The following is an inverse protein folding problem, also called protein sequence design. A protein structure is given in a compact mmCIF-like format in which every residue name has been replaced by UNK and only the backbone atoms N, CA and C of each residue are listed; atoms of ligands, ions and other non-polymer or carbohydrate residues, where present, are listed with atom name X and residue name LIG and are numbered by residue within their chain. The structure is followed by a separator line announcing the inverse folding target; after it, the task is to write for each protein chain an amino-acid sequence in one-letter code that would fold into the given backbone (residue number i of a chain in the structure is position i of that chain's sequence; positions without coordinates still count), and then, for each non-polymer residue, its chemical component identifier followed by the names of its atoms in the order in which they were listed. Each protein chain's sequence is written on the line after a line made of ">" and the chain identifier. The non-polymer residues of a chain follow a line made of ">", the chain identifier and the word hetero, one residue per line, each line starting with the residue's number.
data_IF_365045039029
#
_entry.id   IF_365045039029
#
_cell.length_a   1.000
_cell.length_b   1.000
_cell.length_c   1.000
_cell.angle_alpha   90.00
_cell.angle_beta   90.00
_cell.angle_gamma   90.00
#
_symmetry.space_group_name_H-M   'P 1'
#
loop_
_entity.id
_entity.type
_entity.pdbx_description
1 polymer ?
#
# COMPACT_ATOMS: atom_id res chain seq x y z
N UNK A 1 11.01 -14.58 13.74
CA UNK A 1 10.10 -15.38 12.92
C UNK A 1 9.88 -14.66 11.80
N UNK A 2 10.33 -15.73 10.88
CA UNK A 2 10.29 -14.82 9.17
C UNK A 2 9.13 -15.25 8.59
N UNK A 3 8.10 -13.84 8.44
CA UNK A 3 6.49 -14.62 8.01
C UNK A 3 6.84 -13.77 6.08
N UNK A 4 6.33 -14.71 5.73
CA UNK A 4 6.69 -14.64 3.62
C UNK A 4 4.75 -14.89 3.54
N UNK A 5 4.40 -13.92 2.96
CA UNK A 5 3.14 -13.92 2.21
C UNK A 5 3.40 -13.29 1.15
N UNK A 6 2.20 -14.49 0.19
CA UNK A 6 2.14 -14.03 -1.70
C UNK A 6 1.83 -12.56 -1.68
N UNK A 7 3.04 -12.15 -2.77
CA UNK A 7 2.52 -10.68 -3.25
C UNK A 7 1.43 -10.87 -4.23
N UNK A 8 0.61 -10.20 -3.99
CA UNK A 8 -0.52 -10.02 -5.53
C UNK A 8 -0.75 -9.10 -5.62
N UNK A 9 -0.73 -8.79 -7.36
CA UNK A 9 -0.76 -7.24 -8.13
C UNK A 9 -1.39 -6.43 -7.11
N UNK A 10 -2.25 -7.11 -6.67
CA UNK A 10 -3.54 -6.04 -5.66
C UNK A 10 -2.85 -5.55 -4.30
N UNK A 11 -1.90 -5.75 -3.93
CA UNK A 11 -0.66 -5.22 -3.02
C UNK A 11 -0.39 -4.54 -3.06
N UNK A 12 -0.20 -4.25 -4.20
CA UNK A 12 1.07 -3.03 -4.91
C UNK A 12 0.31 -1.78 -5.26
N UNK A 13 0.62 -0.87 -4.48
CA UNK A 13 0.73 1.04 -4.69
C UNK A 13 1.69 1.39 -5.70
N UNK A 14 1.55 2.24 -6.23
CA UNK A 14 2.27 3.49 -7.21
C UNK A 14 2.94 4.48 -6.25
N UNK A 15 4.21 4.48 -6.13
CA UNK A 15 4.86 5.58 -5.50
C UNK A 15 3.97 7.15 -5.78
N UNK A 16 3.25 7.39 -6.35
CA UNK A 16 2.99 8.51 -6.86
C UNK A 16 1.34 8.86 -6.86
N UNK A 17 1.10 8.01 -5.92
CA UNK A 17 -0.70 7.78 -5.63
C UNK A 17 -0.79 9.30 -5.20
N UNK A 18 -2.20 10.25 -5.44
CA UNK A 18 -2.92 10.98 -4.56
C UNK A 18 -3.49 10.10 -3.32
N UNK A 19 -3.92 11.38 -2.24
CA UNK A 19 -4.20 10.73 -0.85
C UNK A 19 -5.49 10.26 -1.29
N UNK A 20 -6.13 10.73 -1.84
CA UNK A 20 -8.03 10.01 -2.19
C UNK A 20 -7.58 8.79 -2.83
N UNK A 21 -7.01 8.48 -4.11
CA UNK A 21 -6.20 7.04 -4.57
C UNK A 21 -6.12 6.39 -3.70
N UNK A 22 -5.04 6.75 -2.87
CA UNK A 22 -4.77 5.76 -1.87
C UNK A 22 -6.11 5.07 -0.84
N UNK A 23 -6.63 6.19 -0.11
CA UNK A 23 -7.31 6.09 0.00
C UNK A 23 -8.60 4.74 -0.42
N UNK A 24 -8.92 5.27 -1.84
CA UNK A 24 -9.90 4.40 -2.66
C UNK A 24 -9.23 3.11 -2.88
N UNK A 25 -7.84 3.10 -2.77
CA UNK A 25 -6.85 1.36 -3.04
C UNK A 25 -7.19 0.38 -2.06
N UNK A 26 -6.86 1.73 -0.88
CA UNK A 26 -6.53 0.64 0.76
C UNK A 26 -8.31 0.04 0.89
N UNK A 27 -9.43 0.91 0.48
CA UNK A 27 -10.46 0.27 0.45
C UNK A 27 -11.11 -0.67 -0.51
N UNK A 28 -10.88 -0.81 -1.85
CA UNK A 28 -10.78 -1.91 -3.12
C UNK A 28 -10.25 -3.11 -2.64
N UNK A 29 -9.18 -2.88 -2.19
CA UNK A 29 -8.20 -4.13 -1.55
C UNK A 29 -8.00 -4.28 -0.34
N UNK A 30 -8.92 -4.68 0.62
CA UNK A 30 -8.22 -4.24 2.33
C UNK A 30 -6.84 -5.34 2.21
N UNK A 31 -5.82 -4.96 2.62
CA UNK A 31 -4.87 -5.50 3.49
C UNK A 31 -4.21 -4.98 4.74
N UNK A 32 -3.78 -5.55 5.50
CA UNK A 32 -2.92 -4.91 6.15
C UNK A 32 -1.67 -4.40 5.97
N UNK A 33 -0.92 -4.38 4.82
CA UNK A 33 0.51 -4.14 4.42
C UNK A 33 0.21 -3.65 2.89
N UNK A 34 0.74 -2.85 2.11
CA UNK A 34 1.18 -2.49 0.41
C UNK A 34 2.54 -2.34 0.27
N UNK A 35 2.97 -3.31 -1.06
CA UNK A 35 4.47 -2.82 -1.61
C UNK A 35 3.93 -1.11 -1.87
N UNK A 36 5.06 -0.69 -1.96
CA UNK A 36 5.11 0.49 -2.83
C UNK A 36 6.43 0.48 -3.82
N UNK A 37 5.77 0.45 -5.39
CA UNK A 37 6.48 0.63 -6.12
C UNK A 37 6.61 1.57 -7.29
N UNK A 38 8.05 1.94 -7.96
CA UNK A 38 7.44 3.32 -8.83
C UNK A 38 7.17 2.21 -10.28
N UNK A 39 7.20 3.21 -11.50
CA UNK A 39 6.37 3.06 -12.57
C UNK A 39 7.78 2.11 -13.02
N UNK A 40 8.62 2.43 -12.74
CA UNK A 40 9.98 1.00 -13.17
C UNK A 40 10.09 0.00 -12.34
N UNK A 41 9.08 -0.17 -11.37
CA UNK A 41 9.07 -1.56 -10.78
C UNK A 41 9.81 -1.55 -9.13
N UNK A 42 10.74 -0.44 -9.14
CA UNK A 42 11.65 -0.62 -8.08
C UNK A 42 10.80 -0.47 -7.05
N UNK A 43 11.15 -1.25 -5.58
CA UNK A 43 10.88 -0.84 -4.26
C UNK A 43 11.62 -0.08 -3.42
N UNK A 44 10.32 0.96 -2.94
CA UNK A 44 10.39 1.99 -2.40
C UNK A 44 9.94 1.41 -0.56
N UNK A 45 9.45 0.39 -0.59
CA UNK A 45 9.25 0.19 0.88
C UNK A 45 7.58 -0.57 0.96
N UNK A 46 7.49 -0.37 2.13
CA UNK A 46 6.20 -1.07 2.81
C UNK A 46 5.14 0.21 3.53
N UNK A 47 4.24 0.61 3.04
CA UNK A 47 2.76 1.13 3.98
C UNK A 47 2.02 -0.09 4.96
N UNK A 48 1.82 1.11 5.68
CA UNK A 48 0.65 -0.21 6.94
C UNK A 48 -0.57 0.73 6.58
N UNK A 49 -1.11 0.22 6.23
CA UNK A 49 -3.04 0.12 6.24
C UNK A 49 -3.29 1.13 6.90
N UNK A 50 -2.99 0.36 8.45
CA UNK A 50 -3.55 1.26 10.06
C UNK A 50 -2.97 2.60 9.82
N UNK A 51 -1.77 3.05 9.31
CA UNK A 51 -0.63 4.08 9.67
C UNK A 51 -1.76 5.25 8.97
N UNK A 52 -1.76 4.75 7.15
CA UNK A 52 -2.45 5.74 6.38
C UNK A 52 -3.90 5.87 7.41
N UNK A 53 -4.68 5.18 7.45
CA UNK A 53 -6.35 5.25 8.09
C UNK A 53 -5.99 6.04 9.20
N UNK A 54 -4.89 6.27 9.98
CA UNK A 54 -4.55 7.25 10.77
C UNK A 54 -4.13 8.76 10.59
N UNK A 55 -3.49 8.72 9.68
CA UNK A 55 -2.69 9.84 8.72
C UNK A 55 -4.07 10.95 7.63
N UNK A 56 -4.94 10.30 7.78
CA UNK A 56 -6.46 10.45 7.13
C UNK A 56 -7.30 10.73 7.42
N UNK A 57 -7.68 10.36 8.86
CA UNK A 57 -8.49 10.08 9.55
C UNK A 57 -8.43 11.19 10.28
N UNK A 58 -7.37 11.82 10.43
CA UNK A 58 -7.35 12.93 11.89
C UNK A 58 -7.59 14.64 10.84
#
# INVERSE_FOLDING_TARGET
>A
STVTRELRPELVLPVDLSGPDLVAALRRTPAGEYLVLDAGGAVHGVVSAADIRRAVGA
#
